data_IF_901830665573
#
_entry.id   IF_901830665573
#
_cell.length_a   1.000
_cell.length_b   1.000
_cell.length_c   1.000
_cell.angle_alpha   90.00
_cell.angle_beta   90.00
_cell.angle_gamma   90.00
#
_symmetry.space_group_name_H-M   'P 1'
#
loop_
_entity.id
_entity.type
_entity.pdbx_description
1 polymer ?
#
# COMPACT_ATOMS: atom_id res chain seq x y z
N UNK A 1 10.23 21.11 -46.67
CA UNK A 1 11.32 20.51 -46.45
C UNK A 1 12.53 21.80 -46.80
N UNK A 2 12.90 22.82 -46.23
CA UNK A 2 13.16 23.69 -46.92
C UNK A 2 14.91 23.89 -46.16
N UNK A 3 15.33 22.77 -45.09
CA UNK A 3 16.44 23.42 -44.72
C UNK A 3 17.76 22.37 -45.40
N UNK A 4 18.82 22.97 -45.96
CA UNK A 4 19.68 22.69 -46.67
C UNK A 4 20.76 21.67 -46.48
N UNK A 5 20.78 21.41 -45.00
CA UNK A 5 21.94 20.58 -44.26
C UNK A 5 20.81 18.78 -44.14
N UNK A 6 19.27 19.12 -44.47
CA UNK A 6 18.65 17.82 -44.51
C UNK A 6 18.92 17.50 -45.90
N UNK A 7 18.95 18.28 -46.84
CA UNK A 7 18.38 18.04 -48.43
C UNK A 7 20.06 17.50 -49.13
N UNK A 8 21.23 18.20 -48.21
CA UNK A 8 22.47 17.17 -48.53
C UNK A 8 22.13 16.38 -47.86
N UNK A 9 22.10 15.89 -46.77
CA UNK A 9 22.00 14.59 -45.94
C UNK A 9 21.41 13.44 -47.09
N UNK A 10 20.08 14.06 -47.96
CA UNK A 10 19.19 13.00 -48.29
C UNK A 10 19.71 12.63 -49.87
N UNK A 11 20.74 13.71 -50.56
CA UNK A 11 21.77 13.24 -51.84
C UNK A 11 22.96 12.32 -51.48
N UNK A 12 23.73 12.79 -50.40
CA UNK A 12 24.25 11.91 -50.37
C UNK A 12 24.84 10.42 -49.99
N UNK A 13 25.34 9.62 -51.22
CA UNK A 13 25.08 8.52 -51.37
C UNK A 13 25.80 7.48 -49.93
N UNK A 14 26.38 7.92 -49.19
CA UNK A 14 26.67 7.41 -47.70
C UNK A 14 25.44 6.59 -47.25
N UNK A 15 25.53 5.05 -47.08
CA UNK A 15 24.86 4.28 -46.50
C UNK A 15 23.99 4.92 -45.28
N UNK A 16 22.40 4.83 -45.27
CA UNK A 16 21.74 5.21 -44.07
C UNK A 16 21.27 4.36 -43.19
N UNK A 17 20.97 4.13 -42.56
CA UNK A 17 20.76 3.05 -41.75
C UNK A 17 19.40 3.26 -41.27
N UNK A 18 18.56 2.32 -42.21
CA UNK A 18 16.77 2.41 -42.35
C UNK A 18 16.27 2.72 -40.16
N UNK A 19 15.92 3.63 -40.38
CA UNK A 19 15.09 3.77 -39.02
C UNK A 19 14.06 3.63 -38.89
N UNK A 20 13.38 2.50 -37.87
CA UNK A 20 12.27 2.06 -37.85
C UNK A 20 11.37 2.89 -36.92
N UNK A 21 10.39 3.10 -37.48
CA UNK A 21 9.55 4.09 -36.83
C UNK A 21 9.18 3.53 -35.00
N UNK A 22 9.78 4.49 -34.18
CA UNK A 22 9.29 4.72 -32.89
C UNK A 22 7.77 3.94 -32.71
N UNK A 23 6.98 3.86 -33.37
CA UNK A 23 5.77 3.99 -33.20
C UNK A 23 5.43 2.12 -33.67
N UNK A 24 6.47 1.65 -34.74
CA UNK A 24 5.68 0.59 -34.50
C UNK A 24 6.83 -0.56 -33.72
N UNK A 25 7.69 -0.26 -33.16
CA UNK A 25 8.27 -0.72 -31.83
C UNK A 25 6.99 -0.64 -30.69
N UNK A 26 6.47 0.28 -30.25
CA UNK A 26 5.41 0.59 -29.22
C UNK A 26 3.94 -0.53 -29.65
N UNK A 27 3.71 -0.31 -31.30
CA UNK A 27 2.80 -1.69 -31.00
C UNK A 27 3.20 -2.75 -31.24
N UNK A 28 4.28 -3.27 -31.44
CA UNK A 28 4.94 -4.59 -30.90
C UNK A 28 5.00 -5.28 -29.42
N UNK A 29 5.67 -3.84 -28.67
CA UNK A 29 5.80 -3.98 -27.48
C UNK A 29 4.41 -3.05 -26.53
N UNK A 30 3.14 -3.74 -26.70
CA UNK A 30 2.05 -2.95 -26.35
C UNK A 30 1.78 -3.63 -24.83
N UNK A 31 2.48 -4.73 -24.66
CA UNK A 31 2.66 -5.09 -23.12
C UNK A 31 4.19 -5.66 -23.20
N UNK A 32 5.19 -5.11 -22.58
CA UNK A 32 6.73 -5.35 -22.75
C UNK A 32 6.26 -6.96 -21.81
N UNK A 33 7.32 -7.40 -21.30
CA UNK A 33 7.30 -8.58 -20.51
C UNK A 33 7.79 -8.16 -19.61
N UNK A 34 7.10 -8.92 -18.10
CA UNK A 34 7.42 -7.99 -16.81
C UNK A 34 8.98 -8.79 -16.35
N UNK A 35 9.57 -7.84 -16.11
CA UNK A 35 11.17 -8.25 -14.99
C UNK A 35 10.91 -8.54 -13.49
N UNK A 36 10.13 -9.33 -13.38
CA UNK A 36 9.90 -10.19 -11.85
C UNK A 36 10.16 -11.75 -11.99
N UNK A 37 10.07 -12.01 -10.46
CA UNK A 37 10.56 -13.55 -10.17
C UNK A 37 9.66 -14.29 -11.74
N UNK A 38 10.18 -15.48 -11.36
CA UNK A 38 10.35 -16.79 -12.68
C UNK A 38 8.74 -17.11 -12.37
N UNK A 39 8.27 -17.39 -10.99
CA UNK A 39 7.12 -17.59 -10.59
C UNK A 39 5.73 -16.70 -11.33
N UNK A 40 6.31 -15.41 -11.46
CA UNK A 40 5.28 -14.42 -11.25
C UNK A 40 5.14 -13.76 -12.95
N UNK A 41 6.56 -14.57 -13.97
CA UNK A 41 6.01 -14.35 -15.21
C UNK A 41 5.74 -15.34 -15.90
N UNK A 42 5.83 -16.40 -15.33
CA UNK A 42 5.14 -17.87 -15.82
C UNK A 42 3.57 -17.56 -16.14
N UNK A 43 3.41 -17.17 -14.57
CA UNK A 43 1.78 -16.69 -14.10
C UNK A 43 1.00 -15.41 -15.05
N UNK A 44 1.73 -14.84 -15.61
CA UNK A 44 1.18 -13.74 -16.67
C UNK A 44 0.75 -13.80 -17.98
N UNK A 45 -0.24 -13.53 -18.10
CA UNK A 45 -1.06 -13.45 -19.43
C UNK A 45 -0.57 -11.90 -20.20
N UNK A 46 -0.33 -12.27 -21.21
CA UNK A 46 0.11 -10.91 -22.63
C UNK A 46 -1.21 -10.47 -23.01
N UNK A 47 -2.40 -10.96 -22.84
CA UNK A 47 -3.54 -10.75 -23.24
C UNK A 47 -4.60 -9.84 -22.56
N UNK A 48 -4.41 -10.30 -21.02
CA UNK A 48 -5.08 -9.31 -20.43
C UNK A 48 -4.20 -7.97 -20.02
N UNK A 49 -5.26 -6.90 -18.79
CA UNK A 49 -4.77 -6.01 -18.27
C UNK A 49 -3.71 -6.31 -17.38
N UNK A 50 -2.96 -5.27 -17.15
CA UNK A 50 -2.44 -5.68 -15.54
C UNK A 50 -3.22 -5.53 -14.94
N UNK A 51 -4.29 -4.90 -14.16
CA UNK A 51 -5.37 -5.06 -13.42
C UNK A 51 -5.60 -6.15 -13.81
N UNK A 52 -6.50 -6.70 -14.60
CA UNK A 52 -6.63 -8.28 -14.54
C UNK A 52 -5.85 -9.38 -14.11
N UNK A 53 -4.72 -9.12 -14.35
CA UNK A 53 -3.55 -10.10 -14.05
C UNK A 53 -3.03 -10.26 -12.62
N UNK A 54 -3.33 -8.78 -11.97
CA UNK A 54 -3.06 -9.12 -10.32
C UNK A 54 -4.20 -9.83 -10.05
N UNK A 55 -5.76 -9.07 -10.07
CA UNK A 55 -6.57 -9.76 -9.48
C UNK A 55 -6.64 -11.32 -9.62
N UNK A 56 -6.60 -11.65 -11.28
CA UNK A 56 -6.39 -13.32 -11.37
C UNK A 56 -5.11 -14.29 -10.41
N UNK A 57 -3.98 -13.72 -10.28
CA UNK A 57 -2.81 -13.49 -9.38
C UNK A 57 -3.24 -13.72 -7.89
N UNK A 58 -3.76 -12.44 -7.30
CA UNK A 58 -4.48 -12.41 -6.23
C UNK A 58 -3.71 -11.27 -5.50
N UNK A 59 -3.49 -10.60 -6.13
CA UNK A 59 -2.67 -9.60 -5.90
C UNK A 59 -3.31 -7.94 -6.07
N UNK A 60 -2.76 -7.17 -5.24
CA UNK A 60 -3.43 -6.18 -5.45
C UNK A 60 -2.90 -4.81 -6.71
N UNK A 61 -3.41 -4.69 -7.33
CA UNK A 61 -3.04 -3.79 -8.81
C UNK A 61 -2.90 -2.34 -8.27
N UNK A 62 -3.40 -1.59 -7.92
CA UNK A 62 -3.61 -0.25 -6.45
C UNK A 62 -3.36 -0.25 -5.12
N UNK A 63 -2.79 0.40 -4.58
CA UNK A 63 -2.99 0.97 -3.40
C UNK A 63 -3.70 1.70 -2.70
N UNK A 64 -4.25 2.59 -4.05
CA UNK A 64 -4.77 3.62 -3.57
C UNK A 64 -6.44 3.68 -3.30
N UNK A 65 -6.76 3.88 -1.69
CA UNK A 65 -8.14 3.83 -1.55
C UNK A 65 -9.52 4.05 -2.24
N UNK A 66 -9.32 5.20 -2.91
CA UNK A 66 -10.09 5.80 -3.64
C UNK A 66 -9.33 5.86 -5.10
N UNK A 67 -9.57 4.95 -5.68
CA UNK A 67 -9.56 4.62 -7.00
C UNK A 67 -10.21 5.27 -7.66
N UNK A 68 -9.90 6.14 -8.81
CA UNK A 68 -11.28 6.82 -9.38
C UNK A 68 -11.84 5.79 -10.58
N UNK A 69 -13.14 5.95 -10.62
CA UNK A 69 -13.34 5.38 -12.04
C UNK A 69 -14.29 3.75 -11.66
N UNK A 70 -14.31 3.22 -12.87
CA UNK A 70 -14.99 2.05 -12.52
C UNK A 70 -14.54 1.10 -12.35
N UNK A 71 -15.05 -0.12 -11.84
CA UNK A 71 -14.37 -1.46 -11.47
C UNK A 71 -14.93 -2.49 -12.33
N UNK A 72 -14.06 -3.12 -13.55
CA UNK A 72 -15.09 -4.44 -14.04
C UNK A 72 -15.01 -5.46 -13.04
N UNK A 73 -16.48 -5.75 -12.85
CA UNK A 73 -16.62 -7.17 -12.11
C UNK A 73 -16.89 -8.31 -12.82
N UNK A 74 -16.41 -9.29 -12.40
CA UNK A 74 -16.62 -10.34 -13.15
C UNK A 74 -17.72 -11.09 -13.38
N UNK A 75 -18.42 -11.49 -14.32
CA UNK A 75 -19.73 -11.65 -14.68
C UNK A 75 -20.31 -13.12 -13.81
N UNK A 76 -18.99 -13.26 -13.17
CA UNK A 76 -19.75 -14.78 -12.56
C UNK A 76 -20.03 -14.44 -11.12
N UNK A 77 -19.81 -13.19 -10.32
CA UNK A 77 -20.25 -12.53 -9.44
C UNK A 77 -21.93 -12.09 -9.14
N UNK A 78 -22.41 -11.74 -10.43
CA UNK A 78 -23.59 -11.74 -10.79
C UNK A 78 -24.72 -11.92 -10.46
N UNK A 79 -24.82 -13.26 -9.53
CA UNK A 79 -25.85 -14.08 -8.69
C UNK A 79 -25.81 -14.26 -7.61
N UNK A 80 -24.77 -13.35 -6.75
CA UNK A 80 -24.41 -13.91 -5.28
C UNK A 80 -24.59 -12.60 -4.87
N UNK A 81 -25.40 -11.73 -5.20
CA UNK A 81 -25.72 -10.29 -4.05
C UNK A 81 -26.90 -10.80 -3.44
N UNK A 82 -26.88 -11.13 -2.42
CA UNK A 82 -27.72 -10.83 -1.16
C UNK A 82 -29.32 -11.34 -1.16
N UNK A 83 -29.28 -12.91 -1.11
CA UNK A 83 -31.04 -12.84 -0.76
C UNK A 83 -31.33 -13.19 0.67
N UNK A 84 -30.83 -12.46 1.93
CA UNK A 84 -30.85 -12.35 2.95
C UNK A 84 -30.86 -11.10 3.63
N UNK A 85 -31.67 -10.02 2.67
CA UNK A 85 -32.26 -8.51 3.49
C UNK A 85 -33.38 -8.81 2.13
N UNK A 86 -34.42 -9.54 2.00
CA UNK A 86 -35.44 -9.33 0.80
C UNK A 86 -36.52 -9.88 2.05
N UNK A 87 -37.16 -8.57 2.56
CA UNK A 87 -38.38 -8.94 3.09
C UNK A 87 -39.30 -7.29 3.08
N UNK A 88 -39.06 -7.07 2.29
CA UNK A 88 -40.30 -5.72 2.08
C UNK A 88 -39.85 -5.70 -0.10
N UNK A 89 -41.49 -6.08 -0.51
CA UNK A 89 -41.87 -5.83 -1.66
C UNK A 89 -41.39 -4.24 -2.07
N UNK A 90 -40.83 -3.86 -3.50
CA UNK A 90 -41.06 -2.33 -4.17
C UNK A 90 -41.77 -2.03 -4.51
N UNK A 91 -43.11 -1.50 -3.84
CA UNK A 91 -44.13 -0.92 -4.86
C UNK A 91 -44.48 0.16 -5.43
N UNK A 92 -45.09 0.24 -6.48
CA UNK A 92 -44.97 1.80 -7.20
C UNK A 92 -45.35 2.73 -6.50
N UNK A 93 -44.57 3.73 -6.90
CA UNK A 93 -44.89 4.96 -6.23
C UNK A 93 -46.35 5.81 -7.70
N UNK A 94 -47.54 5.98 -6.69
CA UNK A 94 -48.45 6.31 -7.36
C UNK A 94 -48.58 7.35 -6.46
N UNK A 95 -48.21 8.39 -6.43
CA UNK A 95 -48.83 9.82 -5.51
C UNK A 95 -50.23 9.66 -5.68
N UNK A 96 -51.35 8.99 -4.32
CA UNK A 96 -52.33 9.69 -3.98
C UNK A 96 -52.33 9.98 -2.42
N UNK A 97 -51.82 11.15 -2.04
CA UNK A 97 -51.83 11.46 -0.44
C UNK A 97 -52.64 12.09 -0.30
N UNK A 98 -53.53 10.96 -0.04
CA UNK A 98 -55.02 11.89 0.98
C UNK A 98 -54.65 12.47 2.60
N UNK A 99 -54.86 13.45 2.68
CA UNK A 99 -54.87 14.69 3.04
C UNK A 99 -54.34 13.76 5.27
N UNK A 100 -53.82 13.85 5.70
CA UNK A 100 -53.47 13.19 7.06
C UNK A 100 -53.21 14.76 7.55
N UNK A 101 -53.94 14.98 8.69
CA UNK A 101 -54.41 16.66 9.14
C UNK A 101 -53.11 16.85 10.33
N UNK A 102 -52.46 15.85 10.86
CA UNK A 102 -51.27 16.33 11.83
C UNK A 102 -50.48 15.69 11.55
N UNK A 103 -49.41 16.38 10.45
CA UNK A 103 -48.22 16.18 10.26
C UNK A 103 -47.40 17.12 11.10
N UNK A 104 -46.59 16.88 12.20
CA UNK A 104 -45.58 18.07 12.67
C UNK A 104 -44.97 19.01 11.80
N UNK A 105 -44.58 20.23 11.65
CA UNK A 105 -44.13 20.94 10.90
C UNK A 105 -42.74 20.77 10.68
N UNK A 106 -41.48 20.81 9.52
CA UNK A 106 -40.57 21.19 9.91
C UNK A 106 -39.60 22.17 10.44
N UNK A 107 -38.60 22.34 11.39
CA UNK A 107 -37.68 23.22 12.41
C UNK A 107 -37.94 24.33 10.62
N UNK A 108 -37.40 25.69 10.72
CA UNK A 108 -37.42 26.48 9.66
C UNK A 108 -38.63 26.91 9.14
N UNK A 109 -39.40 26.17 8.94
CA UNK A 109 -40.77 26.34 7.79
C UNK A 109 -42.31 26.28 8.69
N UNK A 110 -42.84 27.46 8.12
CA UNK A 110 -44.36 27.56 8.34
C UNK A 110 -45.60 26.78 7.38
N UNK A 111 -46.52 26.54 7.97
CA UNK A 111 -47.39 26.06 6.94
C UNK A 111 -48.83 27.01 7.29
N UNK A 112 -49.02 27.69 6.10
CA UNK A 112 -50.24 28.74 5.59
C UNK A 112 -51.46 28.08 5.74
N UNK A 113 -52.70 27.98 6.30
CA UNK A 113 -53.95 27.32 5.41
C UNK A 113 -54.65 28.58 4.60
N UNK A 114 -55.24 28.31 3.71
CA UNK A 114 -55.98 29.22 3.02
C UNK A 114 -57.64 28.37 3.02
N UNK A 115 -58.62 29.46 2.98
CA UNK A 115 -60.16 28.97 2.43
C UNK A 115 -60.01 28.63 0.87
N UNK A 116 -60.95 28.06 0.65
CA UNK A 116 -61.38 27.21 -0.75
C UNK A 116 -61.54 28.63 -1.73
N UNK A 117 -61.42 30.37 -0.97
CA UNK A 117 -61.63 31.70 -1.98
C UNK A 117 -60.17 32.30 -2.08
N UNK A 118 -58.80 31.36 -1.08
CA UNK A 118 -57.68 31.87 -1.59
C UNK A 118 -57.18 32.60 -0.48
N UNK A 119 -58.30 33.05 0.72
CA UNK A 119 -57.59 33.94 1.87
C UNK A 119 -56.99 33.24 2.79
N UNK A 120 -56.20 33.75 3.39
CA UNK A 120 -55.34 32.98 4.50
C UNK A 120 -56.26 33.04 5.76
N UNK A 121 -56.19 31.92 6.55
CA UNK A 121 -57.12 31.86 7.33
C UNK A 121 -55.95 31.79 8.43
N UNK A 122 -55.27 30.55 8.69
CA UNK A 122 -54.14 30.44 10.03
C UNK A 122 -52.68 30.17 9.12
N UNK A 123 -51.94 30.23 10.17
CA UNK A 123 -50.27 30.06 9.86
C UNK A 123 -49.79 29.36 11.31
N UNK A 124 -49.71 27.95 11.05
CA UNK A 124 -49.01 27.18 11.70
C UNK A 124 -47.65 27.06 11.89
N UNK A 125 -46.73 27.86 12.81
CA UNK A 125 -45.56 27.69 13.25
C UNK A 125 -45.25 26.75 14.53
N UNK A 126 -44.18 25.69 13.95
CA UNK A 126 -43.53 24.89 15.21
C UNK A 126 -43.25 25.74 16.56
N UNK A 127 -43.63 25.37 17.78
CA UNK A 127 -43.26 25.58 18.69
C UNK A 127 -42.00 25.98 19.45
N UNK A 128 -40.92 26.43 19.45
CA UNK A 128 -39.77 26.71 19.74
C UNK A 128 -39.12 26.14 20.80
N UNK A 129 -39.36 25.18 20.98
CA UNK A 129 -38.42 24.15 22.21
C UNK A 129 -37.29 24.86 22.73
N UNK A 130 -36.97 25.23 23.62
CA UNK A 130 -35.61 26.00 23.86
C UNK A 130 -34.87 25.10 24.53
N UNK A 131 -33.60 25.47 23.95
CA UNK A 131 -32.15 24.25 24.32
C UNK A 131 -31.76 24.17 25.65
N UNK A 132 -32.01 23.22 26.71
CA UNK A 132 -31.46 23.06 27.67
C UNK A 132 -29.96 23.55 27.57
N UNK A 133 -29.15 23.98 28.65
CA UNK A 133 -27.66 24.57 29.00
C UNK A 133 -26.62 23.46 28.38
N UNK A 134 -25.73 23.31 27.44
CA UNK A 134 -25.25 22.67 27.12
C UNK A 134 -23.29 22.23 28.01
N UNK A 135 -23.34 22.10 29.25
CA UNK A 135 -22.50 21.90 30.18
C UNK A 135 -22.29 20.64 30.43
N UNK A 136 -23.14 19.29 30.52
CA UNK A 136 -22.72 18.07 30.91
C UNK A 136 -22.22 16.97 29.67
N UNK A 137 -22.05 17.37 28.52
CA UNK A 137 -21.74 15.72 27.37
C UNK A 137 -20.48 15.75 27.40
N UNK A 138 -19.37 16.09 27.88
CA UNK A 138 -18.40 15.79 27.34
C UNK A 138 -17.42 14.92 28.27
N UNK A 139 -18.06 14.16 29.32
CA UNK A 139 -17.27 12.89 29.87
C UNK A 139 -18.11 11.79 29.49
N UNK A 140 -18.61 11.43 28.66
CA UNK A 140 -19.33 10.34 27.99
C UNK A 140 -18.66 10.33 26.60
N UNK A 141 -17.83 10.03 26.27
CA UNK A 141 -16.81 9.37 25.27
C UNK A 141 -16.55 8.38 24.78
N UNK A 142 -17.25 7.11 24.60
CA UNK A 142 -17.35 6.07 24.50
C UNK A 142 -15.63 5.43 24.00
N UNK A 143 -14.78 5.25 25.35
CA UNK A 143 -13.47 4.35 25.38
C UNK A 143 -13.25 3.47 23.85
N UNK A 144 -12.36 3.84 22.39
CA UNK A 144 -12.83 3.37 21.09
C UNK A 144 -11.93 1.40 21.03
N UNK A 145 -11.28 1.59 22.07
CA UNK A 145 -10.70 0.20 22.86
C UNK A 145 -11.65 -0.97 22.92
N UNK A 146 -12.62 -0.47 23.90
CA UNK A 146 -13.57 -1.86 24.28
C UNK A 146 -15.02 -1.71 23.74
N UNK A 147 -14.98 -1.00 22.80
CA UNK A 147 -16.26 -1.16 21.45
C UNK A 147 -16.26 -1.71 20.64
N UNK A 148 -16.40 -3.45 20.50
CA UNK A 148 -15.91 -4.30 19.46
C UNK A 148 -16.50 -3.78 18.19
N UNK A 149 -17.65 -2.87 17.47
CA UNK A 149 -17.42 -2.61 16.73
C UNK A 149 -17.07 -0.84 16.04
N UNK A 150 -16.50 -0.22 17.23
CA UNK A 150 -15.41 0.61 16.53
C UNK A 150 -14.18 0.56 16.76
N UNK A 151 -13.73 -0.96 17.22
CA UNK A 151 -12.15 -1.32 17.23
C UNK A 151 -12.25 -1.86 15.49
N UNK A 152 -13.36 -2.04 15.11
CA UNK A 152 -13.40 -2.99 13.35
C UNK A 152 -13.09 -1.25 12.20
N UNK A 153 -12.98 -0.49 13.13
CA UNK A 153 -12.79 0.99 11.91
C UNK A 153 -11.44 1.86 12.24
N UNK A 154 -10.96 1.22 13.70
CA UNK A 154 -9.61 1.65 14.17
C UNK A 154 -8.42 0.71 13.57
N UNK A 155 -8.68 -0.51 14.05
CA UNK A 155 -7.88 -1.53 13.68
C UNK A 155 -7.26 -1.75 12.18
N UNK A 156 -6.04 -0.82 11.94
CA UNK A 156 -5.46 -1.36 10.64
C UNK A 156 -4.08 -2.19 10.53
N UNK A 157 -4.33 -2.63 12.49
CA UNK A 157 -2.94 -3.37 12.55
C UNK A 157 -3.27 -5.01 13.72
N UNK A 158 -4.80 -5.11 13.39
CA UNK A 158 -4.67 -6.57 14.04
C UNK A 158 -4.98 -7.28 12.88
N UNK A 159 -3.94 -8.29 12.95
CA UNK A 159 -3.39 -9.63 12.23
C UNK A 159 -4.85 -10.99 12.58
N UNK A 160 -5.88 -10.14 13.13
CA UNK A 160 -6.54 -11.61 13.74
C UNK A 160 -7.77 -11.96 12.95
N UNK A 161 -7.92 -10.85 11.86
CA UNK A 161 -9.12 -10.95 11.10
C UNK A 161 -8.68 -10.79 9.99
N UNK A 162 -7.48 -10.65 9.68
CA UNK A 162 -6.88 -11.14 8.27
C UNK A 162 -7.29 -12.50 7.92
N UNK A 163 -7.25 -13.46 8.88
CA UNK A 163 -7.06 -14.82 8.24
C UNK A 163 -8.84 -15.43 8.29
N UNK A 164 -9.89 -14.21 8.54
CA UNK A 164 -11.28 -14.69 7.98
C UNK A 164 -11.82 -13.97 6.60
N UNK A 165 -10.74 -13.25 6.22
CA UNK A 165 -11.01 -12.39 5.15
C UNK A 165 -9.70 -12.95 3.76
N UNK A 166 -9.35 -13.71 4.07
CA UNK A 166 -7.75 -14.41 3.15
C UNK A 166 -9.04 -14.56 2.17
N UNK A 167 -8.46 -13.95 0.87
CA UNK A 167 -9.11 -14.37 -0.51
C UNK A 167 -8.11 -15.46 -0.81
N UNK A 168 -8.88 -16.60 -2.05
CA UNK A 168 -8.00 -17.66 -2.19
C UNK A 168 -7.07 -17.50 -2.65
N UNK A 169 -5.74 -18.21 -1.65
CA UNK A 169 -4.62 -18.22 -1.67
C UNK A 169 -3.98 -18.78 -3.40
N UNK A 170 -3.91 -18.06 -4.05
CA UNK A 170 -3.47 -18.54 -5.45
C UNK A 170 -2.11 -19.38 -4.84
N UNK A 171 -1.90 -20.43 -5.40
CA UNK A 171 -0.26 -20.56 -5.84
C UNK A 171 0.92 -20.11 -5.73
N UNK A 172 0.28 -18.95 -6.64
CA UNK A 172 1.73 -18.05 -6.89
C UNK A 172 2.24 -17.33 -6.05
N UNK A 173 0.43 -16.28 -4.70
CA UNK A 173 1.10 -15.60 -3.79
C UNK A 173 2.00 -16.79 -3.21
N UNK A 174 1.11 -18.00 -2.69
CA UNK A 174 2.37 -19.14 -1.99
C UNK A 174 3.44 -19.07 -2.18
N UNK A 175 3.76 -19.38 -3.07
CA UNK A 175 5.12 -19.40 -3.79
C UNK A 175 6.15 -18.14 -3.80
N UNK A 176 5.57 -16.71 -3.69
CA UNK A 176 5.97 -15.56 -3.39
C UNK A 176 6.02 -15.40 -2.17
N UNK A 177 5.48 -15.69 -1.10
CA UNK A 177 5.76 -15.80 0.01
C UNK A 177 6.83 -16.76 0.79
N UNK A 178 6.86 -17.55 0.02
CA UNK A 178 8.34 -18.78 0.13
C UNK A 178 9.77 -17.81 -0.07
N UNK A 179 9.28 -17.53 -1.70
CA UNK A 179 10.97 -16.53 -1.79
C UNK A 179 11.16 -15.55 -1.17
N UNK A 180 10.06 -14.93 -0.22
CA UNK A 180 10.53 -14.08 0.64
C UNK A 180 10.77 -14.40 2.01
N UNK A 181 10.47 -15.50 2.44
CA UNK A 181 10.66 -15.70 3.49
C UNK A 181 12.09 -16.81 3.35
N UNK A 182 12.73 -16.77 1.91
CA UNK A 182 13.49 -17.51 1.67
C UNK A 182 14.76 -16.19 1.78
N UNK A 183 14.89 -15.26 2.67
CA UNK A 183 15.37 -13.85 2.47
C UNK A 183 17.03 -14.37 2.91
N UNK A 184 17.64 -14.33 1.40
CA UNK A 184 19.32 -14.91 1.25
C UNK A 184 19.81 -13.77 2.91
N UNK A 185 20.88 -15.06 3.26
CA UNK A 185 21.68 -14.03 4.64
C UNK A 185 22.27 -13.17 4.14
N UNK A 186 22.54 -12.12 4.32
CA UNK A 186 23.43 -11.46 4.28
C UNK A 186 25.19 -11.56 4.42
N UNK A 187 25.31 -12.11 3.03
CA UNK A 187 27.10 -12.65 3.38
C UNK A 187 27.71 -12.09 4.50
N UNK A 188 28.49 -12.61 5.32
CA UNK A 188 29.24 -12.97 6.84
C UNK A 188 30.36 -11.60 5.67
N UNK A 189 30.43 -10.59 6.85
CA UNK A 189 31.48 -9.46 6.52
C UNK A 189 33.21 -10.00 7.65
N UNK A 190 34.28 -10.50 6.02
CA UNK A 190 35.36 -11.04 6.71
C UNK A 190 36.75 -9.99 6.68
N UNK A 191 37.11 -9.79 7.70
CA UNK A 191 38.49 -9.21 7.97
C UNK A 191 39.61 -9.18 6.34
N UNK A 192 40.46 -8.25 5.92
CA UNK A 192 41.35 -8.63 4.88
C UNK A 192 42.75 -9.63 5.18
N UNK A 193 43.05 -10.18 4.46
CA UNK A 193 44.51 -11.00 4.98
C UNK A 193 45.61 -10.37 5.44
N UNK A 194 45.77 -9.04 5.23
CA UNK A 194 46.70 -8.10 5.64
C UNK A 194 46.16 -7.40 7.24
N UNK A 195 44.86 -6.96 6.90
CA UNK A 195 43.99 -7.02 8.37
C UNK A 195 44.24 -7.78 9.95
N UNK A 196 43.81 -9.07 9.08
CA UNK A 196 44.09 -10.55 10.18
C UNK A 196 45.40 -10.79 10.56
N UNK A 197 46.51 -10.34 9.53
CA UNK A 197 48.01 -10.66 10.35
C UNK A 197 47.86 -9.41 11.58
N UNK A 198 48.46 -8.13 11.14
CA UNK A 198 47.98 -7.16 12.18
C UNK A 198 47.29 -7.54 13.82
N UNK A 199 45.98 -7.99 13.59
CA UNK A 199 45.05 -8.30 14.48
C UNK A 199 46.08 -9.58 15.22
N UNK A 200 46.20 -10.35 14.43
CA UNK A 200 47.24 -12.08 15.10
C UNK A 200 47.96 -11.26 15.74
N UNK A 201 48.82 -10.23 15.43
CA UNK A 201 50.38 -9.62 16.13
C UNK A 201 49.47 -8.89 17.22
N UNK A 202 48.85 -8.21 16.91
CA UNK A 202 48.39 -7.73 17.88
C UNK A 202 47.39 -8.24 19.50
N UNK A 203 46.50 -9.55 19.14
CA UNK A 203 46.60 -10.53 19.99
C UNK A 203 47.68 -11.17 20.50
N UNK A 204 48.55 -11.74 19.71
CA UNK A 204 49.46 -12.53 20.33
C UNK A 204 50.23 -11.83 21.50
N UNK A 205 50.60 -10.27 21.35
CA UNK A 205 51.28 -9.71 22.40
C UNK A 205 50.23 -9.06 23.29
N UNK A 206 48.90 -8.73 22.94
CA UNK A 206 48.30 -8.12 24.53
C UNK A 206 46.70 -8.93 24.82
N UNK A 207 46.66 -10.46 24.05
CA UNK A 207 46.04 -10.99 24.61
C UNK A 207 44.33 -10.58 24.26
N UNK A 208 43.51 -10.04 24.92
CA UNK A 208 42.21 -9.63 25.19
C UNK A 208 41.97 -8.39 25.61
N UNK A 209 43.24 -7.65 26.36
CA UNK A 209 43.15 -6.45 26.34
C UNK A 209 43.56 -5.47 25.15
N UNK A 210 41.97 -4.97 25.07
CA UNK A 210 42.09 -4.33 23.68
C UNK A 210 42.25 -2.60 23.51
N UNK A 211 42.46 -2.49 25.59
CA UNK A 211 42.70 -0.52 25.63
C UNK A 211 44.71 -1.09 25.51
N UNK A 212 45.18 -1.38 25.62
CA UNK A 212 46.71 -1.84 25.68
C UNK A 212 47.28 -1.90 23.96
N UNK A 213 46.12 -2.60 23.19
CA UNK A 213 46.62 -2.62 21.96
C UNK A 213 46.16 -1.45 21.18
N UNK A 214 45.66 -0.47 21.72
CA UNK A 214 44.93 0.61 21.48
C UNK A 214 46.39 1.80 21.19
N UNK A 215 47.26 1.43 22.48
CA UNK A 215 48.48 2.34 23.11
C UNK A 215 49.47 1.81 22.05
N UNK A 216 49.58 0.71 21.18
CA UNK A 216 50.98 0.31 20.79
C UNK A 216 50.85 0.43 19.67
N UNK A 217 52.09 1.87 19.71
CA UNK A 217 52.72 2.91 18.51
C UNK A 217 53.49 1.81 17.42
N UNK A 218 53.71 0.66 17.99
CA UNK A 218 54.42 -0.35 16.99
C UNK A 218 54.01 -1.50 16.14
N UNK A 219 52.83 -1.76 16.31
CA UNK A 219 52.24 -2.91 16.41
C UNK A 219 50.53 -2.18 15.62
N UNK A 220 50.06 -1.36 16.07
CA UNK A 220 49.04 -0.32 15.89
C UNK A 220 49.45 1.12 15.34
N UNK A 221 50.01 1.52 13.81
CA UNK A 221 50.78 2.38 12.69
C UNK A 221 49.59 3.07 12.58
N UNK A 222 48.95 3.12 12.37
CA UNK A 222 47.23 3.39 12.14
C UNK A 222 46.59 4.04 13.22
N UNK A 223 47.17 3.81 14.19
CA UNK A 223 45.92 4.62 15.71
C UNK A 223 44.88 4.07 16.23
N UNK A 224 44.46 2.95 15.27
CA UNK A 224 43.30 2.67 15.23
C UNK A 224 42.41 2.48 16.85
N UNK A 225 41.31 2.77 17.06
CA UNK A 225 40.66 3.31 18.62
C UNK A 225 40.36 1.78 19.03
N UNK A 226 40.76 1.62 20.45
CA UNK A 226 40.12 0.41 20.73
C UNK A 226 38.76 -0.37 20.35
N UNK A 227 37.96 0.54 20.25
CA UNK A 227 36.19 0.19 19.84
C UNK A 227 36.54 0.08 17.82
N UNK A 228 37.44 0.64 17.43
CA UNK A 228 37.74 -0.06 15.62
C UNK A 228 38.45 -1.53 16.16
N UNK A 229 39.56 -1.82 17.23
CA UNK A 229 40.08 -2.70 16.95
C UNK A 229 38.87 -4.15 17.39
N UNK A 230 38.44 -3.84 18.73
CA UNK A 230 36.86 -4.69 19.10
C UNK A 230 36.33 -4.87 17.93
N UNK A 231 35.59 -3.98 17.15
CA UNK A 231 35.29 -4.39 15.42
C UNK A 231 35.63 -5.20 14.58
N UNK A 232 37.56 -4.45 14.63
CA UNK A 232 37.81 -5.58 13.38
C UNK A 232 37.82 -7.15 14.10
N UNK A 233 38.59 -7.36 15.18
CA UNK A 233 38.60 -8.81 16.00
C UNK A 233 36.97 -9.32 15.54
N UNK A 234 36.29 -8.61 15.78
CA UNK A 234 34.57 -8.72 16.03
C UNK A 234 34.44 -9.99 14.34
N UNK A 235 34.91 -8.64 13.55
CA UNK A 235 34.52 -9.01 11.89
C UNK A 235 35.79 -10.07 11.54
N UNK A 236 36.81 -10.45 12.20
CA UNK A 236 37.62 -11.20 12.19
C UNK A 236 37.29 -12.62 12.46
N UNK A 237 36.23 -12.96 13.55
CA UNK A 237 35.95 -13.79 13.81
C UNK A 237 36.67 -14.40 15.14
N UNK A 238 36.74 -13.35 16.06
CA UNK A 238 36.72 -12.76 17.64
C UNK A 238 37.92 -13.44 18.01
N UNK A 239 38.76 -13.73 19.12
CA UNK A 239 39.87 -13.71 19.79
C UNK A 239 40.54 -14.96 19.33
N UNK A 240 39.05 -16.13 19.90
CA UNK A 240 39.81 -17.41 19.59
C UNK A 240 40.43 -17.56 17.87
N UNK A 241 39.74 -16.97 17.22
CA UNK A 241 40.63 -17.39 16.11
C UNK A 241 41.55 -16.60 15.47
N UNK A 242 42.39 -15.73 16.17
CA UNK A 242 43.18 -14.94 16.16
C UNK A 242 44.27 -15.25 16.91
N UNK A 243 44.21 -16.31 17.82
CA UNK A 243 44.86 -17.00 18.71
C UNK A 243 45.86 -18.00 18.42
N UNK A 244 45.00 -18.54 17.22
CA UNK A 244 45.18 -20.04 16.80
C UNK A 244 45.91 -19.54 15.14
#
# INVERSE_FOLDING_TARGET
MANPRQRRKLRSGSYKPVHHSRRAKKNLNKQPPIRAPKVLRDAWDKHKTVRQNYEALGLVASLNPTASGGIERPSNHAGRSQAADASSPPEPSISQRVADTHASVPKGYGRIVRDENGNVVDVVLPEEEEPAPADETMQDLPDPTQDDQLASWVGLASDTKAATLRAPETHVVRALEELSQERNARAPRFASTGEQATLRHLVSKYGEDVESMAKDRTLNPDQRTAGELSRAIRKAGGFARLKG
#
